data_IF_880527454707
#
_entry.id   IF_880527454707
#
_cell.length_a   1.000
_cell.length_b   1.000
_cell.length_c   1.000
_cell.angle_alpha   90.00
_cell.angle_beta   90.00
_cell.angle_gamma   90.00
#
_symmetry.space_group_name_H-M   'P 1'
#
loop_
_entity.id
_entity.type
_entity.pdbx_description
1 polymer ?
#
# COMPACT_ATOMS: atom_id res chain seq x y z
N UNK A 1 12.54 2.53 15.90
CA UNK A 1 11.05 2.06 16.76
C UNK A 1 10.96 0.83 16.12
N UNK A 2 10.62 -0.27 16.82
CA UNK A 2 10.27 -1.72 15.97
C UNK A 2 8.62 -1.51 15.31
N UNK A 3 9.02 -0.97 13.90
CA UNK A 3 7.96 -1.03 13.21
C UNK A 3 7.08 -2.59 12.76
N UNK A 4 6.09 -3.08 13.76
CA UNK A 4 5.60 -4.31 13.70
C UNK A 4 4.59 -4.33 12.43
N UNK A 5 5.08 -4.87 11.14
CA UNK A 5 4.24 -5.11 9.96
C UNK A 5 3.24 -5.46 10.29
N UNK A 6 1.90 -4.92 11.09
CA UNK A 6 0.56 -5.53 11.01
C UNK A 6 -0.41 -4.76 10.09
N UNK A 7 -1.67 -5.84 9.87
CA UNK A 7 -2.48 -5.38 8.63
C UNK A 7 -3.14 -3.67 9.04
N UNK A 8 -3.73 -3.94 9.95
CA UNK A 8 -3.50 -2.41 10.76
C UNK A 8 -3.01 -1.22 10.37
N UNK A 9 -1.41 -1.21 10.64
CA UNK A 9 -0.15 -0.16 10.49
C UNK A 9 -0.34 0.04 9.09
N UNK A 10 -0.52 -1.17 8.11
CA UNK A 10 -0.29 -1.08 6.74
C UNK A 10 -1.34 -0.18 5.90
N UNK A 11 -2.78 -0.95 6.57
CA UNK A 11 -3.99 0.12 6.68
C UNK A 11 -3.92 2.11 6.63
N UNK A 12 -3.44 1.54 7.71
CA UNK A 12 -3.15 3.43 7.98
C UNK A 12 -2.05 3.75 7.37
N UNK A 13 -0.93 3.30 7.13
CA UNK A 13 -0.12 4.16 6.15
C UNK A 13 0.29 4.60 4.94
N UNK A 14 -0.52 2.98 4.14
CA UNK A 14 -1.51 3.63 3.02
C UNK A 14 -2.78 4.72 2.93
N UNK A 15 -3.10 4.67 3.81
CA UNK A 15 -4.35 5.62 3.46
C UNK A 15 -3.85 7.21 4.50
N UNK A 16 -3.07 7.18 5.03
CA UNK A 16 -1.87 8.23 5.44
C UNK A 16 -1.39 8.56 3.76
N UNK A 17 -0.08 7.84 3.35
CA UNK A 17 0.39 7.88 2.34
C UNK A 17 -0.77 8.39 1.13
N UNK A 18 -1.80 8.23 1.07
CA UNK A 18 -2.47 8.34 -0.21
C UNK A 18 -3.24 9.71 0.15
N UNK A 19 -3.69 9.84 1.25
CA UNK A 19 -4.17 11.45 1.82
C UNK A 19 -3.35 12.64 1.49
N UNK A 20 -1.77 12.54 1.58
CA UNK A 20 -0.55 12.90 1.49
C UNK A 20 -0.34 13.58 0.10
N UNK A 21 -0.86 12.30 -0.85
CA UNK A 21 -0.34 12.55 -2.15
C UNK A 21 -1.74 12.52 -3.18
N UNK A 22 -2.64 12.58 -2.72
CA UNK A 22 -4.17 12.87 -3.26
C UNK A 22 -3.89 13.96 -4.14
N UNK A 23 -4.42 13.74 -5.44
CA UNK A 23 -4.87 15.27 -6.40
C UNK A 23 -6.17 15.57 -5.59
N UNK A 24 -7.13 15.05 -5.27
CA UNK A 24 -8.50 15.68 -4.93
C UNK A 24 -8.12 15.50 -3.12
N UNK A 25 -8.79 16.63 -2.27
CA UNK A 25 -8.63 17.29 -1.05
C UNK A 25 -9.98 15.49 -0.76
N UNK A 26 -9.32 14.54 -0.12
CA UNK A 26 -10.25 13.93 0.60
C UNK A 26 -10.32 13.76 1.84
N UNK A 27 -10.75 15.01 1.87
CA UNK A 27 -10.80 16.03 3.74
C UNK A 27 -12.21 15.10 3.77
N UNK A 28 -11.81 13.59 4.84
CA UNK A 28 -13.48 12.48 5.88
C UNK A 28 -13.69 11.56 4.43
N UNK A 29 -13.19 11.63 3.26
CA UNK A 29 -13.06 10.21 2.76
C UNK A 29 -12.53 9.17 3.46
N UNK A 30 -13.69 8.16 3.61
CA UNK A 30 -13.07 7.01 4.35
C UNK A 30 -12.78 6.14 3.00
N UNK A 31 -11.42 5.89 3.19
CA UNK A 31 -10.89 4.96 2.09
C UNK A 31 -11.47 3.51 2.35
N UNK A 32 -12.70 3.23 1.37
CA UNK A 32 -12.94 1.52 1.87
C UNK A 32 -11.61 0.78 1.27
N UNK A 33 -11.59 -0.57 1.85
CA UNK A 33 -10.47 -1.40 1.32
C UNK A 33 -10.16 -1.56 -0.11
N UNK A 34 -11.51 -1.72 -0.97
CA UNK A 34 -11.36 -1.98 -1.97
C UNK A 34 -11.49 -1.57 -3.19
N UNK A 35 -11.10 0.02 -2.49
CA UNK A 35 -11.39 1.20 -3.67
C UNK A 35 -10.07 1.22 -4.42
N UNK A 36 -9.99 0.98 -5.74
CA UNK A 36 -8.95 1.38 -6.83
C UNK A 36 -8.21 2.85 -6.73
N UNK A 37 -7.31 2.80 -6.23
CA UNK A 37 -7.07 4.45 -5.82
C UNK A 37 -6.86 5.00 -7.17
N UNK A 38 -6.27 4.39 -8.20
CA UNK A 38 -5.69 4.90 -9.37
C UNK A 38 -6.90 5.01 -10.17
N UNK A 39 -8.16 4.12 -10.17
CA UNK A 39 -9.44 3.79 -11.38
C UNK A 39 -10.02 5.29 -10.51
N UNK A 40 -10.32 5.26 -8.87
CA UNK A 40 -10.76 6.24 -8.54
C UNK A 40 -10.62 7.59 -9.08
N UNK A 41 -9.22 7.91 -9.77
CA UNK A 41 -8.64 9.32 -9.93
C UNK A 41 -7.97 10.04 -8.54
N UNK A 42 -7.60 9.16 -7.51
CA UNK A 42 -7.05 9.61 -6.13
C UNK A 42 -5.57 9.94 -6.46
N UNK A 43 -5.10 8.70 -6.81
CA UNK A 43 -3.41 8.85 -6.77
C UNK A 43 -3.36 8.52 -8.53
N UNK A 44 -1.85 9.19 -9.05
CA UNK A 44 -1.65 8.42 -10.24
C UNK A 44 -1.16 7.26 -10.44
N UNK A 45 -0.79 6.97 -11.76
CA UNK A 45 0.52 5.32 -11.98
C UNK A 45 1.07 5.56 -11.17
N UNK A 46 2.04 6.66 -11.20
CA UNK A 46 3.33 7.05 -10.89
C UNK A 46 3.06 7.24 -9.41
N UNK A 47 2.24 7.57 -8.55
CA UNK A 47 2.27 7.68 -7.20
C UNK A 47 1.79 6.51 -6.77
N UNK A 48 0.98 5.83 -7.09
CA UNK A 48 1.11 4.55 -6.71
C UNK A 48 2.60 3.74 -6.29
N UNK A 49 3.21 3.73 -8.13
CA UNK A 49 4.60 2.91 -7.85
C UNK A 49 5.59 3.52 -6.54
N UNK A 50 5.42 4.79 -5.87
CA UNK A 50 5.94 5.39 -4.78
C UNK A 50 5.54 4.68 -3.86
N UNK A 51 4.47 5.08 -3.19
CA UNK A 51 3.84 4.05 -2.54
C UNK A 51 4.69 2.64 -2.23
N UNK A 52 4.23 1.96 -3.50
CA UNK A 52 5.20 0.85 -3.24
C UNK A 52 6.71 0.77 -2.39
N UNK A 53 7.36 1.90 -3.17
CA UNK A 53 8.67 2.03 -2.47
C UNK A 53 9.10 2.41 -1.30
N UNK A 54 8.11 3.10 -1.17
CA UNK A 54 7.89 3.81 0.19
C UNK A 54 7.59 3.28 1.29
N UNK A 55 6.62 1.91 0.88
CA UNK A 55 6.25 0.63 2.37
C UNK A 55 7.24 0.09 2.12
N UNK A 56 7.47 -0.21 0.89
CA UNK A 56 9.30 -1.40 0.95
C UNK A 56 10.06 -0.86 1.81
N UNK A 57 10.53 0.49 1.75
CA UNK A 57 11.36 1.30 2.69
C UNK A 57 11.22 1.71 4.76
N UNK A 58 9.86 1.45 4.53
CA UNK A 58 9.37 1.90 5.70
C UNK A 58 9.15 0.20 6.76
N UNK A 59 8.55 -0.87 5.81
CA UNK A 59 8.69 -2.16 6.45
C UNK A 59 9.87 -2.75 6.32
N UNK A 60 10.73 -2.68 5.49
CA UNK A 60 12.06 -3.22 5.22
C UNK A 60 11.97 -4.62 4.37
N UNK A 61 10.55 -4.61 3.56
CA UNK A 61 9.99 -5.53 3.05
C UNK A 61 10.85 -5.52 1.19
N UNK A 62 10.61 -6.45 0.57
CA UNK A 62 11.30 -5.89 -1.37
C UNK A 62 9.69 -7.40 -1.68
N UNK A 63 8.53 -5.96 -2.55
CA UNK A 63 7.76 -6.30 -2.55
C UNK A 63 7.97 -6.98 -4.36
N UNK A 64 7.22 -7.98 -4.64
CA UNK A 64 7.93 -8.37 -6.11
C UNK A 64 6.87 -8.02 -6.76
N UNK A 65 6.79 -7.52 -8.29
CA UNK A 65 5.86 -6.62 -8.43
C UNK A 65 5.69 -7.61 -9.76
N UNK A 66 6.49 -8.89 -9.90
CA UNK A 66 6.41 -9.70 -11.31
C UNK A 66 4.97 -10.80 -10.71
N UNK A 67 4.62 -10.57 -9.31
CA UNK A 67 3.91 -11.80 -8.60
C UNK A 67 2.37 -10.94 -8.60
N UNK A 68 2.98 -9.71 -8.42
CA UNK A 68 2.14 -8.93 -8.28
C UNK A 68 0.86 -8.63 -8.85
N UNK A 69 -0.84 -8.63 -9.08
CA UNK A 69 -1.35 -8.24 -10.26
C UNK A 69 -1.75 -6.50 -9.72
N UNK A 70 -1.16 -5.89 -10.94
CA UNK A 70 -1.46 -4.35 -10.54
C UNK A 70 -2.93 -4.24 -9.99
N UNK A 71 -4.06 -4.89 -10.91
CA UNK A 71 -5.31 -4.45 -10.32
C UNK A 71 -5.74 -4.97 -8.54
N UNK A 72 -5.07 -6.01 -8.38
CA UNK A 72 -4.96 -6.42 -6.73
C UNK A 72 -4.63 -4.83 -5.82
N UNK A 73 -3.25 -4.43 -6.37
CA UNK A 73 -2.34 -3.67 -5.61
C UNK A 73 -2.74 -2.20 -5.61
N UNK A 74 -3.94 -2.30 -6.42
CA UNK A 74 -4.35 -1.03 -6.76
C UNK A 74 -5.35 -0.72 -5.00
N UNK A 75 -5.45 -1.71 -4.66
CA UNK A 75 -6.57 -1.73 -3.60
C UNK A 75 -5.75 -1.78 -2.00
N UNK A 76 -6.47 -1.20 -0.92
CA UNK A 76 -5.69 -1.11 0.53
C UNK A 76 -5.57 -2.26 0.82
N UNK A 77 -6.69 -3.32 0.98
CA UNK A 77 -6.87 -4.97 1.48
C UNK A 77 -6.10 -5.60 0.05
N UNK A 78 -5.59 -5.50 -1.36
CA UNK A 78 -4.65 -6.46 -1.63
C UNK A 78 -2.80 -5.88 -1.11
N UNK A 79 -2.89 -4.42 -1.48
CA UNK A 79 -1.60 -4.08 -0.81
C UNK A 79 -1.23 -4.71 0.64
N UNK A 80 -2.00 -4.06 1.55
CA UNK A 80 -1.93 -5.12 2.71
C UNK A 80 -1.50 -6.25 2.96
N UNK A 81 -2.47 -7.39 2.56
CA UNK A 81 -2.16 -8.82 1.95
C UNK A 81 -0.86 -9.02 1.84
N UNK A 82 -0.27 -8.47 1.00
CA UNK A 82 0.88 -8.53 0.00
C UNK A 82 1.86 -8.26 0.53
N UNK A 83 1.72 -7.20 1.93
CA UNK A 83 2.53 -6.58 2.43
C UNK A 83 2.66 -7.70 3.81
N UNK A 84 1.92 -8.29 3.84
CA UNK A 84 1.70 -9.14 5.15
C UNK A 84 2.29 -10.29 4.28
N UNK A 85 2.50 -11.09 3.00
CA UNK A 85 2.67 -12.25 2.74
C UNK A 85 4.73 -11.87 2.63
N UNK A 86 4.70 -10.62 2.41
CA UNK A 86 6.30 -10.73 2.58
C UNK A 86 7.01 -10.79 3.53
N UNK A 87 6.16 -10.13 4.71
CA UNK A 87 6.64 -9.88 5.87
C UNK A 87 6.57 -11.48 6.85
N UNK A 88 5.78 -12.03 5.93
CA UNK A 88 6.07 -13.59 6.35
C UNK A 88 6.98 -14.65 6.39
N UNK A 89 7.49 -13.94 5.03
CA UNK A 89 8.71 -14.58 3.88
C UNK A 89 10.07 -13.97 4.22
N UNK A 90 10.18 -14.29 5.50
CA UNK A 90 11.93 -13.70 5.54
C UNK A 90 12.65 -14.91 5.17
N UNK A 91 13.98 -14.36 5.48
CA UNK A 91 14.97 -14.63 4.31
C UNK A 91 15.62 -16.22 4.83
N UNK A 92 14.77 -17.31 5.60
CA UNK A 92 15.04 -18.26 5.90
C UNK A 92 14.23 -19.54 5.35
N UNK A 93 14.07 -19.49 3.79
CA UNK A 93 13.67 -20.45 3.27
C UNK A 93 14.84 -21.57 2.41
#
# INVERSE_FOLDING_TARGET
MSTTCSEQTVRQFVADWVRAHAKKSLSGTVLDGSVHFVAAGIIDSMAFVRLLMDAESEFGLELDFSELDPAEFLTIDGFARSVMQCAGHGPNA
#
